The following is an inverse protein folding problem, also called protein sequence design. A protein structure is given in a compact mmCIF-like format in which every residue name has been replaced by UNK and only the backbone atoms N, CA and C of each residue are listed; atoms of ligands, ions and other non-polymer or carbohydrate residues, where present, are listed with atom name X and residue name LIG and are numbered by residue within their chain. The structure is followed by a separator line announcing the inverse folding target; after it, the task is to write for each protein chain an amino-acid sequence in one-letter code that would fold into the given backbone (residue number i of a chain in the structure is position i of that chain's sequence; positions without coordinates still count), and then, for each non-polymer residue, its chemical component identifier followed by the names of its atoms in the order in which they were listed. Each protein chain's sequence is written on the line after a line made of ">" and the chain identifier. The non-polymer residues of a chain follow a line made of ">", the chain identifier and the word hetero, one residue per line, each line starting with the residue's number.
data_IF_870787792099
#
_entry.id   IF_870787792099
#
_cell.length_a   1.000
_cell.length_b   1.000
_cell.length_c   1.000
_cell.angle_alpha   90.00
_cell.angle_beta   90.00
_cell.angle_gamma   90.00
#
_symmetry.space_group_name_H-M   'P 1'
#
loop_
_entity.id
_entity.type
_entity.pdbx_description
1 polymer ?
#
# COMPACT_ATOMS: atom_id res chain seq x y z
N UNK A 1 5.19 20.72 -6.18
CA UNK A 1 4.62 20.10 -4.69
C UNK A 1 4.63 18.22 -4.93
N UNK A 2 5.10 17.56 -4.20
CA UNK A 2 5.89 16.27 -4.88
C UNK A 2 4.50 15.60 -4.31
N UNK A 3 3.14 15.54 -5.03
CA UNK A 3 1.90 14.89 -4.80
C UNK A 3 2.14 13.62 -4.61
N UNK A 4 3.19 12.95 -5.17
CA UNK A 4 3.33 11.62 -5.30
C UNK A 4 4.17 11.00 -4.29
N UNK A 5 4.80 12.08 -3.27
CA UNK A 5 5.83 11.73 -2.42
C UNK A 5 4.62 11.36 -1.19
N UNK A 6 3.58 12.32 -1.02
CA UNK A 6 2.55 11.86 0.13
C UNK A 6 2.06 10.71 -0.25
N UNK A 7 1.82 9.96 -1.26
CA UNK A 7 0.82 9.05 -1.89
C UNK A 7 1.53 7.77 -1.38
N UNK A 8 2.99 7.63 -1.60
CA UNK A 8 3.74 7.16 -1.31
C UNK A 8 4.21 6.93 0.12
N UNK A 9 4.04 7.90 1.17
CA UNK A 9 3.89 7.80 2.20
C UNK A 9 2.60 7.26 3.30
N UNK A 10 1.50 7.39 2.25
CA UNK A 10 0.36 7.47 2.92
C UNK A 10 -0.08 5.78 2.25
N UNK A 11 0.25 5.38 0.93
CA UNK A 11 0.47 3.45 0.43
C UNK A 11 0.99 3.30 2.11
N UNK A 12 2.42 3.48 1.89
CA UNK A 12 3.44 2.74 2.66
C UNK A 12 3.00 2.66 4.72
N UNK A 13 2.17 3.74 4.95
CA UNK A 13 1.46 3.56 5.92
C UNK A 13 0.58 2.41 6.27
N UNK A 14 -0.30 2.64 4.88
CA UNK A 14 -1.66 1.44 5.30
C UNK A 14 -0.38 0.40 4.49
N UNK A 15 0.28 -0.02 4.09
CA UNK A 15 0.69 -1.49 3.96
C UNK A 15 1.45 -2.00 5.23
N UNK A 16 2.14 -0.74 5.99
CA UNK A 16 2.54 -1.17 7.16
C UNK A 16 1.57 -1.70 8.83
N UNK A 17 0.24 -1.40 8.76
CA UNK A 17 -0.81 -1.56 9.30
C UNK A 17 -0.92 -2.80 9.26
N UNK A 18 -0.87 -3.73 8.51
CA UNK A 18 -1.45 -5.17 8.46
C UNK A 18 -0.18 -5.59 8.77
N UNK A 19 1.25 -5.16 9.46
CA UNK A 19 1.79 -5.75 10.25
C UNK A 19 1.19 -4.98 11.79
N UNK A 20 1.03 -4.00 11.68
CA UNK A 20 0.21 -3.80 13.40
C UNK A 20 -0.72 -5.13 13.74
N UNK A 21 -1.26 -5.07 13.12
CA UNK A 21 -2.67 -6.24 13.26
C UNK A 21 -2.19 -7.19 13.50
N UNK A 22 -1.01 -7.83 13.17
CA UNK A 22 0.04 -9.28 13.50
C UNK A 22 0.58 -8.79 14.81
N UNK A 23 0.99 -8.12 15.42
CA UNK A 23 1.53 -7.90 16.89
C UNK A 23 -0.04 -8.09 17.76
N UNK A 24 -0.18 -8.91 18.46
CA UNK A 24 -1.74 -9.15 19.84
C UNK A 24 -1.46 -8.23 21.04
N UNK A 25 0.14 -7.54 21.28
CA UNK A 25 -0.12 -6.54 22.10
C UNK A 25 -0.48 -5.07 21.98
N UNK A 26 -0.88 -5.01 20.43
CA UNK A 26 -1.39 -3.55 20.20
C UNK A 26 -2.55 -3.21 21.00
N UNK A 27 -2.98 -1.97 21.93
CA UNK A 27 -3.90 -1.97 22.10
C UNK A 27 -5.25 -1.74 21.53
N UNK A 28 -6.44 -1.90 21.98
CA UNK A 28 -7.69 -2.20 21.54
C UNK A 28 -8.30 -0.52 20.45
N UNK A 29 -7.63 0.47 20.40
CA UNK A 29 -7.13 1.47 19.62
C UNK A 29 -6.65 1.54 18.63
N UNK A 30 -5.20 0.96 18.23
CA UNK A 30 -4.41 0.70 17.07
C UNK A 30 -5.46 -0.55 16.17
N UNK A 31 -5.89 -1.65 16.91
CA UNK A 31 -6.52 -2.09 16.64
C UNK A 31 -7.65 -1.59 15.85
N UNK A 32 -8.50 -0.68 15.96
CA UNK A 32 -9.54 0.50 15.29
C UNK A 32 -9.16 1.46 14.68
N UNK A 33 -7.69 1.66 14.71
CA UNK A 33 -7.31 2.59 13.78
C UNK A 33 -6.79 1.80 12.33
N UNK A 34 -6.40 0.76 12.64
CA UNK A 34 -6.30 -0.17 11.26
C UNK A 34 -7.21 -0.77 10.45
N UNK A 35 -8.24 -1.35 11.15
CA UNK A 35 -9.31 -1.33 10.84
C UNK A 35 -9.90 -0.15 9.81
N UNK A 36 -9.99 0.83 10.49
CA UNK A 36 -10.44 2.47 9.99
C UNK A 36 -9.75 2.63 8.73
N UNK A 37 -8.10 2.66 8.67
CA UNK A 37 -7.29 2.87 7.63
C UNK A 37 -7.25 1.52 6.56
N UNK A 38 -8.07 0.58 6.72
CA UNK A 38 -8.10 -0.68 5.97
C UNK A 38 -9.12 -0.64 4.95
N UNK A 39 -10.62 0.29 5.49
CA UNK A 39 -11.17 0.78 4.70
C UNK A 39 -10.92 1.84 3.52
N UNK A 40 -10.06 2.00 3.65
CA UNK A 40 -9.24 3.21 2.40
C UNK A 40 -8.36 2.76 1.72
N UNK A 41 -7.93 1.64 1.82
CA UNK A 41 -6.78 0.88 1.66
C UNK A 41 -7.05 1.04 -0.24
N UNK A 42 -8.18 0.84 -0.65
CA UNK A 42 -8.59 0.40 -2.71
C UNK A 42 -8.44 1.59 -2.72
N UNK A 43 -9.05 2.82 -2.10
CA UNK A 43 -9.32 4.15 -2.77
C UNK A 43 -7.31 4.41 -2.93
N UNK A 44 -6.76 4.87 -1.56
CA UNK A 44 -5.53 5.10 -1.63
C UNK A 44 -4.42 4.29 -2.77
N UNK A 45 -5.09 2.62 -3.01
CA UNK A 45 -4.25 1.80 -3.71
C UNK A 45 -4.91 2.32 -5.28
N UNK A 46 -5.19 2.72 -5.37
CA UNK A 46 -6.38 3.43 -6.87
C UNK A 46 -5.84 4.60 -7.32
N UNK A 47 -5.60 5.73 -6.29
CA UNK A 47 -4.97 6.72 -6.39
C UNK A 47 -3.49 6.59 -7.01
N UNK A 48 -2.61 5.44 -5.88
CA UNK A 48 -0.55 5.21 -6.13
C UNK A 48 -0.72 4.86 -7.36
N UNK A 49 -1.80 3.66 -8.37
CA UNK A 49 -1.41 3.51 -8.93
C UNK A 49 -2.20 5.12 -10.09
N UNK A 50 -2.51 5.69 -9.80
CA UNK A 50 -3.02 6.61 -11.54
C UNK A 50 -1.88 7.55 -10.70
N UNK A 51 -1.28 7.94 -9.88
CA UNK A 51 -0.17 9.33 -9.82
C UNK A 51 1.04 8.73 -10.14
N UNK A 52 1.15 6.75 -9.61
CA UNK A 52 2.34 6.33 -10.03
C UNK A 52 2.69 6.04 -11.67
N UNK A 53 1.89 6.31 -12.48
CA UNK A 53 1.96 6.41 -13.83
C UNK A 53 1.98 7.55 -14.46
N UNK A 54 1.25 9.15 -13.70
CA UNK A 54 1.55 9.86 -14.60
C UNK A 54 2.71 10.68 -14.01
N UNK A 55 3.86 9.99 -12.67
CA UNK A 55 4.86 10.49 -12.07
C UNK A 55 5.66 9.94 -12.91
N UNK A 56 5.58 8.35 -13.78
CA UNK A 56 6.72 7.47 -14.62
C UNK A 56 6.76 9.07 -15.52
N UNK A 57 5.80 9.23 -16.13
CA UNK A 57 5.45 10.22 -17.18
C UNK A 57 6.42 11.22 -17.63
N UNK A 58 5.91 12.37 -16.13
CA UNK A 58 6.87 13.56 -15.69
C UNK A 58 8.15 13.76 -15.21
N UNK A 59 8.82 12.19 -15.07
CA UNK A 59 10.37 12.27 -15.29
C UNK A 59 11.07 11.56 -13.58
N UNK A 60 9.79 11.55 -12.94
CA UNK A 60 9.74 11.31 -11.35
C UNK A 60 10.17 9.58 -11.25
N UNK A 61 10.87 8.88 -11.64
CA UNK A 61 11.02 7.07 -12.09
C UNK A 61 10.53 6.65 -10.85
N UNK A 62 11.60 6.56 -9.53
CA UNK A 62 11.62 6.30 -8.81
C UNK A 62 9.95 6.63 -7.65
N UNK A 63 9.72 7.46 -7.86
CA UNK A 63 8.42 7.59 -6.96
C UNK A 63 7.43 6.96 -7.36
N UNK A 64 7.58 7.40 -8.97
CA UNK A 64 6.20 6.35 -9.62
C UNK A 64 6.28 5.06 -9.83
N UNK A 65 7.47 4.43 -10.12
CA UNK A 65 7.52 2.90 -9.62
C UNK A 65 6.95 2.59 -7.98
N UNK A 66 7.30 2.87 -7.28
CA UNK A 66 7.31 2.66 -5.91
C UNK A 66 5.61 2.91 -5.27
N UNK A 67 5.11 3.79 -5.79
CA UNK A 67 3.74 4.48 -5.86
C UNK A 67 2.81 3.19 -6.53
N UNK A 68 3.24 2.48 -7.81
CA UNK A 68 2.64 1.30 -8.48
C UNK A 68 2.83 0.58 -7.55
N UNK A 69 4.12 -0.22 -7.19
CA UNK A 69 3.99 -1.21 -6.28
C UNK A 69 3.27 -1.28 -5.12
N UNK A 70 3.36 -0.57 -4.25
CA UNK A 70 2.52 -0.01 -3.06
C UNK A 70 0.99 0.06 -3.73
N UNK A 71 0.76 0.32 -4.59
CA UNK A 71 -0.69 0.59 -5.31
C UNK A 71 -1.38 -0.51 -5.57
N UNK A 72 -0.77 -1.29 -6.30
CA UNK A 72 -0.67 -3.03 -6.57
C UNK A 72 -1.03 -3.59 -5.18
N UNK A 73 0.02 -3.38 -4.61
CA UNK A 73 -0.43 -4.54 -2.86
C UNK A 73 -1.60 -4.03 -2.04
N UNK A 74 -1.81 -2.70 -2.43
CA UNK A 74 -3.07 -2.14 -1.54
C UNK A 74 -4.61 -2.25 -2.30
N UNK A 75 -4.36 -2.49 -3.52
CA UNK A 75 -5.87 -3.23 -4.35
C UNK A 75 -5.46 -4.70 -4.29
N UNK A 76 -4.28 -4.99 -4.07
CA UNK A 76 -4.19 -6.93 -3.83
C UNK A 76 -5.00 -7.51 -2.34
N UNK A 77 -5.19 -6.48 -1.39
CA UNK A 77 -5.37 -6.98 -0.65
C UNK A 77 -7.23 -6.76 -0.16
N UNK A 78 -7.91 -6.79 -1.05
CA UNK A 78 -9.61 -6.59 -2.14
C UNK A 78 -9.75 -8.00 -2.54
N UNK A 79 -8.74 -8.81 -3.11
CA UNK A 79 -8.81 -9.84 -3.89
C UNK A 79 -8.94 -11.29 -3.37
N UNK A 80 -9.12 -11.49 -1.96
CA UNK A 80 -9.55 -12.66 -1.11
C UNK A 80 -11.32 -12.57 -1.10
N UNK A 81 -11.70 -10.77 -0.99
CA UNK A 81 -13.08 -10.52 -0.72
C UNK A 81 -14.26 -11.07 -2.25
N UNK A 82 -13.28 -11.29 -3.17
CA UNK A 82 -14.38 -11.40 -3.91
C UNK A 82 -14.14 -12.98 -4.07
N UNK A 83 -15.70 -13.85 -4.03
CA UNK A 83 -15.94 -14.91 -4.18
C UNK A 83 -15.38 -15.78 -5.76
N UNK A 84 -15.36 -15.25 -6.21
CA UNK A 84 -15.27 -15.56 -7.97
C UNK A 84 -13.48 -15.51 -8.43
N UNK A 85 -13.06 -15.12 -7.42
CA UNK A 85 -11.49 -15.47 -7.38
C UNK A 85 -10.41 -16.69 -7.48
N UNK A 86 -10.38 -17.17 -8.26
CA UNK A 86 -9.87 -18.27 -8.35
C UNK A 86 -8.59 -19.31 -7.61
N UNK A 87 -8.53 -20.11 -6.98
CA UNK A 87 -7.03 -20.58 -6.25
C UNK A 87 -5.91 -20.05 -6.65
N UNK A 88 -5.70 -19.33 -8.02
CA UNK A 88 -4.34 -18.63 -8.59
C UNK A 88 -4.53 -16.95 -8.30
N UNK A 89 -5.18 -16.79 -8.01
CA UNK A 89 -5.22 -15.31 -7.62
C UNK A 89 -4.78 -15.17 -5.83
N UNK A 90 -5.99 -16.27 -5.15
CA UNK A 90 -5.79 -16.82 -3.49
C UNK A 90 -4.28 -16.74 -3.79
N UNK A 91 -3.24 -17.82 -4.17
CA UNK A 91 -1.87 -17.44 -4.06
C UNK A 91 -1.06 -16.53 -3.92
N UNK A 92 -1.30 -15.80 -5.07
CA UNK A 92 -0.79 -14.68 -5.85
C UNK A 92 -0.91 -13.36 -4.27
N UNK A 93 -2.49 -13.50 -3.88
CA UNK A 93 -2.52 -12.29 -2.61
C UNK A 93 -1.90 -12.87 -1.55
N UNK A 94 -1.97 -14.26 -1.31
CA UNK A 94 -1.27 -14.46 -0.28
C UNK A 94 0.69 -14.05 0.09
N UNK A 95 1.10 -14.67 -1.65
CA UNK A 95 2.65 -14.30 -1.83
C UNK A 95 2.53 -12.62 -1.53
N UNK A 96 1.68 -11.70 -1.91
CA UNK A 96 2.11 -10.28 -1.95
C UNK A 96 1.34 -9.35 -1.07
N UNK A 97 0.67 -10.53 -0.14
CA UNK A 97 0.25 -10.26 1.48
C UNK A 97 1.99 -10.37 2.59
N UNK A 98 2.51 -11.37 1.82
CA UNK A 98 4.24 -11.88 2.72
C UNK A 98 5.32 -10.37 2.14
N UNK A 99 4.97 -9.42 1.36
CA UNK A 99 6.00 -8.93 0.80
C UNK A 99 5.40 -7.24 1.35
N UNK A 100 4.29 -7.30 2.27
CA UNK A 100 3.31 -5.93 2.24
C UNK A 100 4.16 -4.82 3.32
N UNK A 101 4.92 -5.45 4.51
CA UNK A 101 5.67 -4.75 5.32
C UNK A 101 6.64 -4.23 4.77
N UNK A 102 7.48 -5.01 3.68
CA UNK A 102 8.81 -4.48 3.25
C UNK A 102 8.29 -3.51 2.35
N UNK A 103 7.63 -3.34 1.66
CA UNK A 103 7.00 -2.49 0.18
C UNK A 103 6.81 -1.58 0.99
N UNK A 104 6.21 -1.39 2.42
CA UNK A 104 5.59 -0.41 2.99
C UNK A 104 6.73 0.44 3.04
N UNK A 105 7.50 -0.18 4.17
CA UNK A 105 8.21 0.44 4.58
C UNK A 105 9.44 1.36 3.61
N UNK A 106 9.49 0.56 1.98
CA UNK A 106 10.32 1.23 1.00
C UNK A 106 9.66 2.18 0.62
N UNK A 107 8.26 2.32 0.47
CA UNK A 107 7.13 2.93 0.01
C UNK A 107 7.44 4.65 0.92
N UNK A 108 6.76 4.12 2.79
CA UNK A 108 7.59 5.67 3.10
C UNK A 108 9.01 6.21 3.11
N UNK A 109 10.01 5.50 3.24
CA UNK A 109 11.23 5.72 2.40
C UNK A 109 11.75 7.02 1.89
N UNK A 110 11.23 6.43 0.95
CA UNK A 110 11.05 6.79 -0.83
C UNK A 110 10.04 8.18 -0.81
N UNK A 111 8.95 8.01 -0.06
CA UNK A 111 8.42 9.29 0.05
C UNK A 111 8.35 10.83 1.20
N UNK A 112 9.56 9.81 1.94
CA UNK A 112 9.92 11.18 3.16
C UNK A 112 11.06 11.31 2.37
N UNK A 113 11.77 10.68 1.40
CA UNK A 113 13.04 11.36 0.31
C UNK A 113 12.36 12.13 -0.72
N UNK A 114 11.29 12.45 -1.28
CA UNK A 114 10.73 12.82 -2.09
C UNK A 114 9.98 13.73 -1.68
N UNK A 115 9.74 14.41 -0.51
CA UNK A 115 9.80 15.21 0.50
C UNK A 115 10.25 16.47 0.81
N UNK A 116 11.45 15.49 1.40
CA UNK A 116 12.83 17.00 0.96
C UNK A 116 13.43 17.20 0.15
#
# INVERSE_FOLDING_TARGET
>A
MNWIALVNVLAGLVLAIAFLELIPALGKYLVQLAKWLGRFQVIIGVIAIILGVVALLDGSELQGIVALIAGLVLAMGILPSIPALGKYLEKLAKFLGGFQTIIGIIAIIVGIWGLL
#
